data_IF_255464149030
#
_entry.id   IF_255464149030
#
_cell.length_a   1.000
_cell.length_b   1.000
_cell.length_c   1.000
_cell.angle_alpha   90.00
_cell.angle_beta   90.00
_cell.angle_gamma   90.00
#
_symmetry.space_group_name_H-M   'P 1'
#
loop_
_entity.id
_entity.type
_entity.pdbx_description
1 polymer ?
#
# COMPACT_ATOMS: atom_id res chain seq x y z
N UNK A 1 -21.32 -42.07 -19.38
CA UNK A 1 -22.39 -41.50 -18.50
C UNK A 1 -21.62 -41.82 -17.27
N UNK A 2 -20.77 -40.83 -16.14
CA UNK A 2 -20.13 -39.59 -16.03
C UNK A 2 -18.39 -40.21 -16.27
N UNK A 3 -17.66 -38.59 -16.95
CA UNK A 3 -16.34 -38.96 -16.80
C UNK A 3 -16.03 -37.25 -16.12
N UNK A 4 -14.95 -37.54 -15.62
CA UNK A 4 -14.48 -36.33 -14.63
C UNK A 4 -15.11 -35.96 -13.44
N UNK A 5 -14.51 -35.70 -12.39
CA UNK A 5 -14.12 -34.49 -11.39
C UNK A 5 -13.63 -35.32 -10.41
N UNK A 6 -12.25 -35.72 -10.23
CA UNK A 6 -11.26 -35.44 -8.83
C UNK A 6 -10.09 -34.50 -9.04
N UNK A 7 -10.11 -32.98 -9.93
CA UNK A 7 -9.15 -32.02 -9.13
C UNK A 7 -9.51 -32.11 -7.68
N UNK A 8 -8.30 -32.03 -7.29
CA UNK A 8 -7.82 -32.17 -5.91
C UNK A 8 -8.42 -30.81 -5.69
N UNK A 9 -9.29 -30.55 -4.40
CA UNK A 9 -9.52 -29.19 -3.46
C UNK A 9 -8.06 -28.96 -3.08
N UNK A 10 -7.68 -28.20 -3.88
CA UNK A 10 -6.49 -26.70 -3.05
C UNK A 10 -7.55 -26.01 -3.54
N UNK A 11 -8.36 -25.94 -2.47
CA UNK A 11 -8.87 -24.70 -1.94
C UNK A 11 -8.53 -24.42 -0.60
N UNK A 12 -7.53 -23.27 -0.77
CA UNK A 12 -6.83 -22.74 0.63
C UNK A 12 -8.53 -22.13 1.14
N UNK A 13 -8.56 -22.82 2.55
CA UNK A 13 -9.18 -21.80 3.21
C UNK A 13 -9.03 -20.58 4.00
N UNK A 14 -9.22 -19.93 3.01
CA UNK A 14 -9.65 -18.10 3.38
C UNK A 14 -9.85 -17.95 4.60
N UNK A 15 -9.82 -17.42 5.39
CA UNK A 15 -10.55 -17.05 6.49
C UNK A 15 -10.14 -15.47 6.36
N UNK A 16 -11.62 -14.98 6.66
CA UNK A 16 -11.17 -13.31 6.59
C UNK A 16 -10.20 -12.80 7.28
N UNK A 17 -10.16 -13.56 8.25
CA UNK A 17 -8.74 -12.84 9.58
C UNK A 17 -7.35 -12.69 9.24
N UNK A 18 -7.10 -13.57 8.13
CA UNK A 18 -5.41 -13.48 7.69
C UNK A 18 -4.95 -13.62 5.56
N UNK A 19 -6.06 -12.19 5.78
CA UNK A 19 -5.94 -11.39 4.52
C UNK A 19 -5.42 -10.45 4.11
N UNK A 20 -5.69 -9.40 4.96
CA UNK A 20 -5.16 -8.28 5.35
C UNK A 20 -3.74 -8.15 5.69
N UNK A 21 -2.43 -9.19 5.63
CA UNK A 21 -1.58 -8.87 6.28
C UNK A 21 -0.63 -9.01 4.38
N UNK A 22 -1.25 -9.81 3.54
CA UNK A 22 -0.74 -9.09 2.21
C UNK A 22 -1.55 -8.30 1.22
N UNK A 23 -2.15 -6.99 2.15
CA UNK A 23 -3.08 -6.53 1.42
C UNK A 23 -2.32 -5.24 1.98
N UNK A 24 -2.11 -3.89 0.40
CA UNK A 24 -2.02 -2.85 0.94
C UNK A 24 -3.11 -2.00 1.20
N UNK A 25 -3.11 -0.78 2.32
CA UNK A 25 -4.00 -0.14 2.34
C UNK A 25 -3.82 1.37 1.20
N UNK A 26 -4.41 1.96 0.40
CA UNK A 26 -4.31 2.74 -0.51
C UNK A 26 -5.30 3.71 -0.03
N UNK A 27 -4.48 5.11 -0.17
CA UNK A 27 -5.56 6.21 -0.77
C UNK A 27 -5.00 7.41 -1.95
N UNK A 28 -4.71 7.40 -2.47
CA UNK A 28 -4.39 8.14 -4.01
C UNK A 28 -5.46 8.85 -4.40
N UNK A 29 -6.64 9.34 -3.67
CA UNK A 29 -7.17 10.80 -4.09
C UNK A 29 -6.92 11.45 -4.71
N UNK A 30 -6.72 12.44 -5.52
CA UNK A 30 -6.31 13.70 -5.76
C UNK A 30 -6.45 14.74 -4.74
N UNK A 31 -7.47 15.01 -3.71
CA UNK A 31 -7.83 15.53 -2.77
C UNK A 31 -7.76 15.22 -1.78
N UNK A 32 -7.03 14.17 -1.57
CA UNK A 32 -6.97 13.33 0.08
C UNK A 32 -6.10 14.55 0.98
N UNK A 33 -7.16 14.52 2.71
CA UNK A 33 -6.63 15.21 3.21
C UNK A 33 -5.76 14.82 3.87
N UNK A 34 -4.61 15.56 5.15
CA UNK A 34 -3.95 14.90 5.74
C UNK A 34 -5.07 14.33 7.09
N UNK A 35 -5.94 14.81 7.31
CA UNK A 35 -7.11 14.05 8.60
C UNK A 35 -7.65 12.37 7.57
N UNK A 36 -7.69 11.76 6.38
CA UNK A 36 -7.82 10.90 5.69
C UNK A 36 -6.57 10.34 5.50
N UNK A 37 -5.57 10.57 5.41
CA UNK A 37 -4.36 10.30 5.79
C UNK A 37 -3.80 9.46 6.90
N UNK A 38 -4.06 10.03 7.99
CA UNK A 38 -3.93 9.53 9.39
C UNK A 38 -4.91 8.28 9.68
N UNK A 39 -6.09 8.96 9.33
CA UNK A 39 -7.31 7.65 9.35
C UNK A 39 -6.89 6.27 8.52
N UNK A 40 -6.23 6.90 7.14
CA UNK A 40 -5.60 5.42 6.51
C UNK A 40 -4.64 4.26 7.39
N UNK A 41 -3.83 5.33 8.56
CA UNK A 41 -3.01 5.09 9.04
C UNK A 41 -3.33 4.22 9.85
N UNK A 42 -4.03 4.65 10.90
CA UNK A 42 -5.15 4.36 11.72
C UNK A 42 -5.48 2.98 11.40
N UNK A 43 -6.09 3.18 10.19
CA UNK A 43 -6.66 1.65 9.73
C UNK A 43 -6.06 0.48 9.45
N UNK A 44 -4.19 0.78 9.11
CA UNK A 44 -3.38 -0.40 8.58
C UNK A 44 -3.25 -0.57 9.79
N UNK A 45 -2.79 -0.15 11.18
CA UNK A 45 -2.91 -0.91 12.00
C UNK A 45 -4.26 -1.60 13.17
N UNK A 46 -4.88 -1.12 12.69
CA UNK A 46 -6.54 -2.03 13.36
C UNK A 46 -6.46 -3.30 12.80
N UNK A 47 -6.33 -3.03 11.32
CA UNK A 47 -6.74 -4.41 10.64
C UNK A 47 -5.76 -5.21 9.84
N UNK A 48 -4.32 -4.60 10.75
CA UNK A 48 -2.99 -5.40 10.09
C UNK A 48 -2.94 -5.62 9.19
N UNK A 49 -3.42 -4.32 7.81
CA UNK A 49 -2.89 -4.65 6.74
C UNK A 49 -1.06 -4.61 6.33
N UNK A 50 -0.17 -5.22 5.29
CA UNK A 50 0.62 -4.94 4.89
C UNK A 50 1.50 -3.86 4.84
N UNK A 51 0.25 -2.17 4.52
CA UNK A 51 1.11 -1.20 4.27
C UNK A 51 0.63 -0.51 4.44
N UNK A 52 0.78 1.00 4.60
CA UNK A 52 0.13 2.51 3.94
C UNK A 52 0.48 2.86 2.53
N UNK A 53 -0.25 2.79 1.42
CA UNK A 53 0.01 3.29 0.30
C UNK A 53 -0.49 4.31 0.38
N UNK A 54 0.58 5.22 0.30
CA UNK A 54 -0.07 6.74 -0.16
C UNK A 54 0.58 7.76 -1.23
N UNK A 55 -0.08 8.90 -1.74
CA UNK A 55 0.66 9.82 -2.82
C UNK A 55 2.13 10.29 -2.39
N UNK A 56 3.19 10.99 -2.99
CA UNK A 56 4.49 10.98 -2.26
C UNK A 56 4.38 12.45 -1.95
N UNK A 57 3.79 13.09 -1.29
CA UNK A 57 3.44 14.34 -0.38
C UNK A 57 3.10 14.31 0.99
N UNK A 58 2.66 12.62 1.02
CA UNK A 58 2.34 12.06 2.59
C UNK A 58 3.25 10.99 2.74
N UNK A 59 4.29 10.93 2.50
CA UNK A 59 4.92 9.88 2.58
C UNK A 59 5.52 10.13 4.17
N UNK A 60 6.09 10.91 3.96
CA UNK A 60 6.84 11.55 5.74
C UNK A 60 5.63 11.60 6.91
N UNK A 61 4.13 11.90 6.10
CA UNK A 61 3.22 11.77 7.18
C UNK A 61 2.78 10.77 7.58
N UNK A 62 2.81 9.86 6.98
CA UNK A 62 2.70 8.15 7.45
C UNK A 62 3.69 7.83 8.13
N UNK A 63 5.10 7.83 7.62
CA UNK A 63 5.90 7.36 8.35
C UNK A 63 6.12 8.07 9.72
N UNK A 64 5.24 9.23 10.28
CA UNK A 64 5.36 9.59 11.59
C UNK A 64 4.13 8.66 12.41
N UNK A 65 3.26 8.62 11.61
CA UNK A 65 2.03 8.03 12.50
C UNK A 65 2.06 6.94 12.58
N UNK A 66 2.70 5.62 11.62
CA UNK A 66 2.93 4.54 11.53
C UNK A 66 4.29 3.95 12.35
N UNK A 67 5.04 4.91 12.82
CA UNK A 67 6.64 5.24 13.23
C UNK A 67 7.64 3.81 12.47
N UNK A 68 8.60 3.69 12.99
CA UNK A 68 9.76 2.81 13.03
C UNK A 68 9.30 1.16 12.31
N UNK A 69 7.93 0.73 12.93
CA UNK A 69 7.57 -0.88 12.74
C UNK A 69 6.51 -0.55 11.20
N UNK A 70 5.69 0.53 11.12
CA UNK A 70 4.88 0.11 9.84
C UNK A 70 5.75 0.50 8.59
N UNK A 71 4.55 -0.44 7.43
CA UNK A 71 5.15 0.07 5.98
C UNK A 71 4.94 1.33 5.40
N UNK A 72 5.47 1.76 5.11
CA UNK A 72 4.50 3.02 4.13
C UNK A 72 5.52 2.71 2.59
N UNK A 73 4.26 2.32 1.91
CA UNK A 73 4.09 2.26 0.43
C UNK A 73 3.81 3.79 -0.39
N UNK A 74 4.42 4.10 -1.51
CA UNK A 74 4.57 5.31 -2.25
C UNK A 74 4.54 5.01 -3.88
N UNK A 75 3.78 5.83 -4.72
CA UNK A 75 3.77 5.75 -6.05
C UNK A 75 4.27 6.95 -6.59
N UNK A 76 5.67 6.68 -7.50
CA UNK A 76 6.27 7.60 -8.62
C UNK A 76 6.00 7.51 -9.56
N UNK A 77 5.91 8.87 -10.46
CA UNK A 77 4.92 9.12 -11.77
C UNK A 77 3.84 8.54 -11.96
N UNK A 78 2.74 8.09 -10.63
CA UNK A 78 1.10 8.01 -10.76
C UNK A 78 0.75 8.87 -10.80
N UNK A 79 -0.40 9.04 -11.99
CA UNK A 79 -0.98 7.91 -12.62
C UNK A 79 -0.60 7.90 -14.26
N UNK A 80 0.24 8.96 -14.36
CA UNK A 80 0.29 9.25 -16.18
C UNK A 80 1.68 8.79 -16.58
N UNK A 81 2.54 8.39 -15.57
CA UNK A 81 4.36 7.86 -16.09
C UNK A 81 4.89 8.17 -17.33
N UNK A 82 4.76 9.45 -17.54
CA UNK A 82 5.04 10.34 -19.04
C UNK A 82 6.18 11.56 -18.26
N UNK A 83 6.87 11.20 -17.41
CA UNK A 83 8.62 11.95 -16.60
C UNK A 83 9.33 11.54 -17.21
N UNK A 84 10.56 12.11 -17.09
CA UNK A 84 11.61 11.87 -17.72
C UNK A 84 12.30 10.60 -16.70
N UNK A 85 13.10 10.42 -16.79
CA UNK A 85 13.72 9.32 -16.48
C UNK A 85 14.59 9.63 -14.80
N UNK A 86 15.12 11.09 -15.12
CA UNK A 86 15.79 11.46 -13.79
C UNK A 86 15.14 12.04 -13.03
N UNK A 87 13.90 12.70 -13.68
CA UNK A 87 12.64 13.12 -12.59
C UNK A 87 12.26 12.28 -12.02
N UNK A 88 12.30 10.56 -12.02
CA UNK A 88 11.25 9.50 -11.62
C UNK A 88 12.43 8.92 -10.72
N UNK A 89 14.23 9.49 -11.23
CA UNK A 89 14.87 8.88 -9.88
C UNK A 89 14.73 9.74 -9.14
N UNK A 90 14.71 11.01 -9.07
CA UNK A 90 14.88 12.00 -7.65
C UNK A 90 13.30 12.13 -7.02
N UNK A 91 12.65 11.63 -7.64
CA UNK A 91 11.06 11.44 -7.08
C UNK A 91 11.40 10.23 -6.03
N UNK A 92 11.96 8.63 -6.57
CA UNK A 92 12.46 7.25 -5.61
C UNK A 92 13.58 7.91 -4.82
N UNK A 93 14.35 9.02 -4.81
CA UNK A 93 15.57 9.55 -3.52
C UNK A 93 14.63 10.01 -2.58
N UNK A 94 13.71 11.13 -2.63
CA UNK A 94 13.02 11.43 -1.62
C UNK A 94 12.19 11.14 -1.11
N UNK A 95 11.21 9.86 -2.16
CA UNK A 95 10.39 9.42 -0.96
C UNK A 95 11.38 7.94 -0.01
N UNK A 96 12.19 7.61 -0.45
CA UNK A 96 13.45 6.81 0.76
C UNK A 96 13.73 7.75 1.73
N UNK A 97 13.96 8.92 1.46
CA UNK A 97 14.84 9.82 2.61
C UNK A 97 13.54 10.61 3.24
N UNK A 98 12.55 10.95 2.82
CA UNK A 98 11.04 11.07 3.19
C UNK A 98 10.21 9.38 4.60
N UNK A 99 10.83 8.53 4.06
CA UNK A 99 10.75 7.11 4.99
C UNK A 99 10.03 6.02 4.33
N UNK A 100 9.65 6.46 2.88
CA UNK A 100 9.26 5.09 2.14
C UNK A 100 10.25 4.01 2.41
N UNK A 101 9.27 2.77 2.02
CA UNK A 101 9.93 1.24 2.55
C UNK A 101 10.45 0.75 0.73
#
# INVERSE_FOLDING_TARGET
METTTTRRKVLLEYNMENVTHYLDFANHHQDATIGQIKELCQKVVEYGFHAAFVNPCYVKLAREELGPIGVVGTAVSFPLGQDTKDTKIASCVEAVQDGAD
#
